data_IF_001845063560
#
_entry.id   IF_001845063560
#
_cell.length_a   1.000
_cell.length_b   1.000
_cell.length_c   1.000
_cell.angle_alpha   90.00
_cell.angle_beta   90.00
_cell.angle_gamma   90.00
#
_symmetry.space_group_name_H-M   'P 1'
#
loop_
_entity.id
_entity.type
_entity.pdbx_description
1 polymer ?
#
# COMPACT_ATOMS: atom_id res chain seq x y z
N UNK A 1 16.82 -3.45 -27.24
CA UNK A 1 16.07 -1.94 -26.27
C UNK A 1 15.62 -2.61 -25.65
N UNK A 2 15.85 -2.46 -24.65
CA UNK A 2 15.05 -3.58 -23.10
C UNK A 2 14.23 -2.10 -22.74
N UNK A 3 12.39 -2.09 -23.39
CA UNK A 3 11.59 -1.17 -22.50
C UNK A 3 12.30 -1.53 -21.08
N UNK A 4 12.48 -0.45 -20.74
CA UNK A 4 12.25 -0.21 -18.99
C UNK A 4 11.01 -0.25 -18.55
N UNK A 5 10.44 -1.26 -18.49
CA UNK A 5 9.20 -1.26 -17.07
C UNK A 5 9.24 -0.19 -16.53
N UNK A 6 8.42 1.06 -16.44
CA UNK A 6 8.53 1.75 -15.98
C UNK A 6 7.03 1.03 -15.04
N UNK A 7 7.29 1.13 -13.23
CA UNK A 7 6.91 0.05 -12.92
C UNK A 7 5.93 1.63 -12.29
N UNK A 8 4.48 1.23 -11.96
CA UNK A 8 3.32 2.13 -10.93
C UNK A 8 3.55 0.95 -9.91
N UNK A 9 3.91 1.40 -9.06
CA UNK A 9 3.95 0.85 -7.68
C UNK A 9 3.40 2.08 -5.95
N UNK A 10 2.36 1.32 -6.17
CA UNK A 10 1.16 1.56 -5.15
C UNK A 10 2.28 0.58 -3.71
N UNK A 11 2.00 1.67 -2.76
CA UNK A 11 2.43 1.83 -1.45
C UNK A 11 1.85 1.80 -0.11
N UNK A 12 0.83 1.10 0.17
CA UNK A 12 0.37 1.15 2.06
C UNK A 12 1.01 1.21 2.87
N UNK A 13 1.27 2.04 3.77
CA UNK A 13 1.71 2.43 5.18
C UNK A 13 2.91 3.20 4.73
N UNK A 14 2.63 4.03 3.84
CA UNK A 14 3.97 4.92 3.06
C UNK A 14 3.94 6.00 3.74
N UNK A 15 3.73 6.39 4.97
CA UNK A 15 3.77 7.18 6.03
C UNK A 15 4.82 6.52 6.97
N UNK A 16 4.66 5.34 7.17
CA UNK A 16 5.08 4.52 8.29
C UNK A 16 6.55 4.82 8.40
N UNK A 17 7.57 3.95 8.79
CA UNK A 17 9.06 4.18 9.02
C UNK A 17 9.75 3.35 7.91
N UNK A 18 8.98 2.30 7.88
CA UNK A 18 9.64 1.32 6.85
C UNK A 18 8.96 2.07 5.36
N UNK A 19 8.04 2.64 5.48
CA UNK A 19 7.50 2.99 3.99
C UNK A 19 7.87 4.60 3.42
N UNK A 20 8.33 5.15 4.38
CA UNK A 20 9.04 6.75 4.21
C UNK A 20 10.53 6.33 4.20
N UNK A 21 11.05 5.24 4.48
CA UNK A 21 12.28 4.80 4.16
C UNK A 21 12.42 3.93 2.58
N UNK A 22 11.77 3.74 2.33
CA UNK A 22 11.37 3.28 0.86
C UNK A 22 10.93 4.03 -0.18
N UNK A 23 10.06 5.32 -0.02
CA UNK A 23 9.68 6.17 -0.94
C UNK A 23 11.07 7.62 -1.10
N UNK A 24 11.66 6.91 -0.05
CA UNK A 24 13.69 8.11 -0.58
C UNK A 24 14.35 6.98 -0.82
N UNK A 25 14.04 5.68 -0.80
CA UNK A 25 15.03 4.92 -1.75
C UNK A 25 14.12 4.74 -2.96
N UNK A 26 13.41 5.19 -3.26
CA UNK A 26 12.79 4.75 -4.89
C UNK A 26 12.81 6.47 -5.91
N UNK A 27 13.05 7.27 -4.61
CA UNK A 27 13.17 8.73 -5.08
C UNK A 27 14.93 8.81 -5.78
N UNK A 28 15.42 8.77 -4.74
CA UNK A 28 17.16 8.43 -5.32
C UNK A 28 17.29 7.62 -6.44
N UNK A 29 16.98 6.36 -6.34
CA UNK A 29 17.34 5.06 -7.18
C UNK A 29 16.45 4.89 -8.11
N UNK A 30 15.00 5.31 -8.23
CA UNK A 30 14.31 4.22 -9.42
C UNK A 30 13.46 5.67 -9.78
N UNK A 31 13.61 6.83 -10.08
CA UNK A 31 12.93 8.07 -10.43
C UNK A 31 12.26 8.04 -11.80
N UNK A 32 12.05 7.16 -12.37
CA UNK A 32 11.37 6.77 -13.96
C UNK A 32 9.82 5.89 -13.51
N UNK A 33 10.25 5.17 -11.58
CA UNK A 33 8.55 4.49 -11.64
C UNK A 33 7.46 5.51 -11.16
N UNK A 34 6.70 5.10 -11.31
CA UNK A 34 5.50 6.01 -10.64
C UNK A 34 5.08 5.42 -9.27
N UNK A 35 5.07 6.66 -8.47
CA UNK A 35 4.49 6.02 -7.16
C UNK A 35 3.20 6.49 -6.64
N UNK A 36 2.55 5.98 -5.84
CA UNK A 36 1.39 5.80 -5.66
C UNK A 36 1.24 5.76 -4.00
N UNK A 37 1.74 6.66 -3.08
CA UNK A 37 1.38 6.54 -1.64
C UNK A 37 1.01 6.53 -0.93
N UNK A 38 -0.23 5.63 -0.25
CA UNK A 38 -1.17 5.45 0.84
C UNK A 38 -0.69 5.56 2.13
N UNK A 39 -0.87 6.21 3.31
CA UNK A 39 -0.77 6.40 4.51
C UNK A 39 -2.09 7.05 5.63
N UNK A 40 -1.68 6.57 6.62
CA UNK A 40 -2.63 7.56 7.75
C UNK A 40 -2.07 8.13 8.85
N UNK A 41 -2.67 9.31 8.49
CA UNK A 41 -1.87 10.36 9.84
C UNK A 41 -1.89 11.79 9.20
N UNK A 42 -1.76 13.01 10.13
CA UNK A 42 -1.83 14.35 9.70
C UNK A 42 -0.71 14.77 8.38
N UNK A 43 -1.23 15.46 7.46
CA UNK A 43 -0.46 15.94 6.17
C UNK A 43 -0.15 14.82 5.28
N UNK A 44 -1.06 13.76 5.11
CA UNK A 44 -0.75 12.41 4.71
C UNK A 44 -0.95 12.53 3.75
N UNK A 45 -0.35 11.59 2.46
CA UNK A 45 -0.58 11.43 0.87
C UNK A 45 -1.62 10.66 1.05
N UNK A 46 -2.86 10.43 0.17
CA UNK A 46 -3.62 9.39 -0.02
C UNK A 46 -4.07 8.95 0.98
N UNK A 47 -4.86 9.27 1.93
CA UNK A 47 -5.60 8.08 2.97
C UNK A 47 -6.28 7.79 2.32
N UNK A 48 -6.50 5.66 2.56
CA UNK A 48 -7.30 4.98 2.41
C UNK A 48 -7.42 4.18 3.55
N UNK A 49 -8.36 3.97 4.13
CA UNK A 49 -9.18 3.09 4.93
C UNK A 49 -8.89 1.47 4.47
N UNK A 50 -8.25 0.48 4.49
CA UNK A 50 -7.82 -0.75 4.07
C UNK A 50 -9.17 -1.66 4.23
N UNK A 51 -9.94 -1.35 5.48
CA UNK A 51 -11.35 -1.40 5.67
C UNK A 51 -12.59 -1.51 5.19
N UNK A 52 -12.39 -0.08 3.64
CA UNK A 52 -13.11 0.35 3.25
C UNK A 52 -12.79 -0.28 1.85
N UNK A 53 -13.36 -1.46 1.64
CA UNK A 53 -13.65 -2.60 -0.10
C UNK A 53 -13.44 -1.77 -0.81
N UNK A 54 -14.39 -0.86 -1.12
CA UNK A 54 -14.66 0.27 -2.11
C UNK A 54 -13.86 1.21 -2.14
N UNK A 55 -13.29 1.78 -1.59
CA UNK A 55 -12.36 2.47 -1.43
C UNK A 55 -10.68 2.00 -1.86
N UNK A 56 -10.98 0.90 -1.75
CA UNK A 56 -9.31 0.00 -2.13
C UNK A 56 -9.60 -0.19 -3.79
N UNK A 57 -10.66 -0.94 -3.71
CA UNK A 57 -11.63 -0.91 -5.25
C UNK A 57 -10.84 0.33 -6.36
N UNK A 58 -11.42 0.72 -5.51
CA UNK A 58 -11.17 2.60 -5.97
C UNK A 58 -10.05 2.74 -6.64
N UNK A 59 -9.08 2.49 -5.75
CA UNK A 59 -7.52 2.91 -5.43
C UNK A 59 -6.61 1.85 -6.52
N UNK A 60 -6.98 0.87 -6.58
CA UNK A 60 -6.65 -0.45 -7.52
C UNK A 60 -6.79 -0.01 -8.88
N UNK A 61 -8.26 0.12 -8.92
CA UNK A 61 -8.74 0.76 -10.64
C UNK A 61 -8.11 1.35 -10.90
N UNK A 62 -8.08 3.08 -10.10
CA UNK A 62 -7.30 3.92 -10.75
C UNK A 62 -5.84 3.44 -11.08
N UNK A 63 -5.29 3.78 -9.82
CA UNK A 63 -3.89 3.44 -9.91
C UNK A 63 -3.19 2.23 -11.09
N UNK A 64 -3.99 1.29 -11.16
CA UNK A 64 -3.48 0.29 -12.01
C UNK A 64 -2.47 0.18 -11.85
N UNK A 65 -1.29 -0.38 -10.55
CA UNK A 65 -0.02 -0.86 -10.12
C UNK A 65 0.43 -2.11 -10.99
N UNK A 66 1.37 -1.79 -11.41
CA UNK A 66 2.36 -3.24 -11.91
C UNK A 66 3.26 -4.04 -10.44
N UNK A 67 3.18 -2.88 -9.97
CA UNK A 67 3.96 -3.45 -7.91
C UNK A 67 3.21 -3.17 -7.13
N UNK A 68 2.94 -3.72 -5.79
CA UNK A 68 1.96 -3.88 -4.87
C UNK A 68 2.93 -4.01 -3.48
N UNK A 69 3.22 -3.02 -2.78
CA UNK A 69 4.28 -2.93 -1.10
C UNK A 69 3.06 -2.79 -0.46
N UNK A 70 2.61 -3.59 0.26
CA UNK A 70 2.16 -3.57 1.54
C UNK A 70 2.37 -3.15 2.77
N UNK A 71 2.89 -2.24 3.32
CA UNK A 71 3.13 -2.09 4.73
C UNK A 71 1.89 -1.38 5.72
N UNK A 72 0.83 -1.09 5.58
CA UNK A 72 0.18 -0.87 6.60
C UNK A 72 0.00 -1.78 7.28
N UNK A 73 0.37 -1.92 8.73
CA UNK A 73 -0.23 -2.95 9.71
C UNK A 73 -0.14 -2.18 10.98
N UNK A 74 -0.97 -3.00 12.27
CA UNK A 74 -0.84 -2.75 13.23
C UNK A 74 0.65 -3.50 13.51
N UNK A 75 1.54 -2.46 13.76
CA UNK A 75 2.93 -3.31 14.14
C UNK A 75 4.09 -3.63 14.89
N UNK A 76 3.13 -2.40 16.06
CA UNK A 76 3.84 -3.06 17.43
C UNK A 76 3.14 -3.90 18.05
N UNK A 77 3.87 -4.93 18.96
CA UNK A 77 3.29 -5.64 19.34
C UNK A 77 2.44 -5.28 20.90
N UNK A 78 2.98 -4.38 21.47
CA UNK A 78 1.98 -3.63 22.44
C UNK A 78 0.59 -3.59 21.58
N UNK A 79 0.04 -2.29 21.00
CA UNK A 79 -0.67 -1.59 20.32
C UNK A 79 -1.80 -3.31 19.93
N UNK A 80 -0.96 -4.25 19.38
CA UNK A 80 -1.92 -5.13 18.86
C UNK A 80 -2.34 -6.02 20.09
N UNK A 81 -1.62 -6.03 20.82
CA UNK A 81 -2.45 -7.10 22.51
C UNK A 81 -3.18 -5.65 23.05
N UNK A 82 -2.98 -4.55 23.17
CA UNK A 82 -3.96 -3.52 23.60
C UNK A 82 -5.29 -3.79 22.70
N UNK A 83 -5.47 -3.94 21.10
CA UNK A 83 -6.67 -3.74 20.50
C UNK A 83 -6.31 -4.59 19.64
N UNK A 84 -6.62 -6.29 19.99
CA UNK A 84 -6.32 -7.27 18.97
C UNK A 84 -7.08 -7.64 18.24
N UNK A 85 -8.71 -7.25 18.10
CA UNK A 85 -9.60 -7.04 17.14
C UNK A 85 -9.20 -6.01 16.10
N UNK A 86 -8.57 -4.92 16.53
CA UNK A 86 -8.34 -3.87 15.63
C UNK A 86 -6.87 -4.10 14.55
N UNK A 87 -5.78 -4.90 15.18
CA UNK A 87 -4.81 -5.73 14.46
C UNK A 87 -5.39 -6.56 13.73
N UNK A 88 -6.34 -7.48 14.04
CA UNK A 88 -7.30 -8.90 13.01
C UNK A 88 -7.88 -7.70 11.94
N UNK A 89 -8.60 -7.11 11.95
CA UNK A 89 -9.09 -6.36 10.89
C UNK A 89 -8.19 -5.71 9.83
N UNK A 90 -6.94 -4.77 10.79
CA UNK A 90 -6.38 -4.02 9.61
C UNK A 90 -5.09 -5.07 9.14
N UNK A 91 -4.78 -6.30 9.62
CA UNK A 91 -3.56 -6.99 8.93
C UNK A 91 -4.11 -8.00 8.73
N UNK A 92 -5.15 -8.22 8.94
CA UNK A 92 -6.09 -9.60 8.13
C UNK A 92 -6.93 -9.52 6.85
N UNK A 93 -8.08 -8.75 7.53
CA UNK A 93 -9.07 -8.40 6.66
C UNK A 93 -8.40 -7.00 5.65
N UNK A 94 -8.03 -5.80 6.33
CA UNK A 94 -7.65 -4.92 5.10
C UNK A 94 -6.27 -5.81 3.98
N UNK A 95 -5.81 -6.19 4.55
CA UNK A 95 -4.94 -7.17 3.62
C UNK A 95 -5.76 -7.96 2.29
N UNK A 96 -6.06 -9.04 2.82
CA UNK A 96 -6.81 -9.32 2.47
C UNK A 96 -8.26 -8.73 1.19
N UNK A 97 -8.62 -7.62 1.51
CA UNK A 97 -9.56 -6.44 0.67
C UNK A 97 -8.47 -5.76 -0.16
N UNK A 98 -7.15 -5.48 0.13
CA UNK A 98 -6.10 -5.30 -1.05
C UNK A 98 -5.91 -6.67 -1.83
N UNK A 99 -5.07 -7.58 -1.46
CA UNK A 99 -5.11 -9.03 -2.18
C UNK A 99 -6.54 -8.83 -3.07
N UNK A 100 -7.18 -9.31 -3.05
CA UNK A 100 -8.54 -9.67 -3.88
C UNK A 100 -8.80 -8.42 -5.03
N UNK A 101 -8.46 -7.29 -4.50
CA UNK A 101 -8.91 -6.25 -5.06
C UNK A 101 -7.85 -5.87 -6.48
N UNK A 102 -6.57 -6.23 -5.93
CA UNK A 102 -5.39 -6.55 -6.72
C UNK A 102 -5.52 -7.93 -8.00
N UNK A 103 -6.10 -9.09 -7.53
CA UNK A 103 -6.28 -10.07 -8.12
C UNK A 103 -7.33 -10.21 -9.34
N UNK A 104 -8.25 -8.80 -8.67
CA UNK A 104 -9.36 -8.57 -10.00
C UNK A 104 -9.38 -7.13 -10.68
N UNK A 105 -8.07 -6.30 -10.40
CA UNK A 105 -7.88 -5.29 -11.18
C UNK A 105 -6.45 -5.29 -11.48
N UNK A 106 -5.86 -5.36 -11.32
CA UNK A 106 -3.97 -5.94 -11.09
C UNK A 106 -3.31 -6.94 -11.11
N UNK A 107 -4.00 -8.10 -11.99
CA UNK A 107 -3.74 -9.55 -11.99
C UNK A 107 -2.03 -9.59 -12.04
N UNK A 108 -1.36 -8.82 -13.03
CA UNK A 108 -0.28 -8.98 -13.65
C UNK A 108 0.77 -8.29 -12.52
N UNK A 109 0.05 -7.32 -10.94
CA UNK A 109 1.20 -7.00 -10.53
C UNK A 109 1.91 -7.87 -9.90
N UNK A 110 3.21 -7.49 -9.46
CA UNK A 110 4.05 -7.74 -8.56
C UNK A 110 3.92 -7.62 -7.07
#
# INVERSE_FOLDING_TARGET
MVDSLTHRILITGASGFVGSALLQLLARDHGKCEVFAFGHGKGQMNPIDLMDRSAVEAAIRKTRPTALVHLAAVAAPADARNAPRHAWDVNVTGTMNLAESAMRHAPEAR
#
